data_IF_043970975281
#
_entry.id   IF_043970975281
#
_cell.length_a   1.000
_cell.length_b   1.000
_cell.length_c   1.000
_cell.angle_alpha   90.00
_cell.angle_beta   90.00
_cell.angle_gamma   90.00
#
_symmetry.space_group_name_H-M   'P 1'
#
loop_
_entity.id
_entity.type
_entity.pdbx_description
1 polymer ?
#
# COMPACT_ATOMS: atom_id res chain seq x y z
N UNK A 1 2.66 -4.07 35.80
CA UNK A 1 2.55 -5.07 34.80
C UNK A 1 3.00 -4.56 33.69
N UNK A 2 4.28 -4.58 33.22
CA UNK A 2 4.51 -4.34 31.74
C UNK A 2 4.22 -5.53 30.49
N UNK A 3 3.41 -5.58 30.06
CA UNK A 3 3.07 -5.97 29.21
C UNK A 3 4.16 -5.46 27.76
N UNK A 4 4.97 -6.32 27.46
CA UNK A 4 5.95 -6.30 25.75
C UNK A 4 5.65 -6.35 25.05
N UNK A 5 5.00 -4.90 24.88
CA UNK A 5 4.48 -5.16 23.11
C UNK A 5 5.70 -5.63 22.22
N UNK A 6 5.37 -6.87 22.03
CA UNK A 6 6.37 -8.07 20.73
C UNK A 6 5.66 -7.45 19.28
N UNK A 7 6.60 -7.03 18.96
CA UNK A 7 6.18 -6.47 17.54
C UNK A 7 4.59 -6.64 17.20
N UNK A 8 3.74 -5.01 16.94
CA UNK A 8 2.96 -5.13 16.40
C UNK A 8 3.14 -5.18 15.08
N UNK A 9 3.02 -6.33 14.68
CA UNK A 9 2.75 -5.87 12.66
C UNK A 9 2.10 -4.89 12.66
N UNK A 10 2.05 -3.98 11.63
CA UNK A 10 1.31 -2.73 11.33
C UNK A 10 0.61 -2.94 10.22
N UNK A 11 1.27 -4.59 9.32
CA UNK A 11 0.84 -4.70 7.70
C UNK A 11 0.21 -6.06 7.96
N UNK A 12 -0.24 -6.19 6.96
CA UNK A 12 -0.76 -7.73 7.21
C UNK A 12 -0.68 -7.70 5.04
N UNK A 13 -0.22 -8.98 4.84
CA UNK A 13 -0.49 -9.50 3.57
C UNK A 13 -1.65 -10.21 3.30
N UNK A 14 -1.96 -9.52 1.87
CA UNK A 14 -3.18 -10.71 1.87
C UNK A 14 -2.93 -11.36 -0.13
N UNK A 15 -2.79 -13.10 -0.41
CA UNK A 15 -2.36 -13.62 -1.32
C UNK A 15 -3.38 -13.59 -2.52
N UNK A 16 -4.65 -13.15 -1.95
CA UNK A 16 -5.53 -12.91 -2.83
C UNK A 16 -5.54 -12.04 -4.33
N UNK A 17 -5.45 -12.36 -5.33
CA UNK A 17 -5.57 -10.86 -6.80
C UNK A 17 -6.80 -10.29 -7.20
N UNK A 18 -6.85 -9.27 -7.01
CA UNK A 18 -7.88 -8.33 -7.05
C UNK A 18 -7.40 -6.76 -7.60
N UNK A 19 -8.15 -5.91 -7.99
CA UNK A 19 -8.07 -4.80 -8.42
C UNK A 19 -7.82 -4.16 -7.18
N UNK A 20 -7.36 -2.87 -7.50
CA UNK A 20 -7.02 -1.39 -6.13
C UNK A 20 -8.35 -1.05 -5.47
N UNK A 21 -9.62 -1.49 -6.15
CA UNK A 21 -10.36 -0.72 -5.27
C UNK A 21 -10.77 -1.83 -4.62
N UNK A 22 -11.29 -3.11 -4.92
CA UNK A 22 -11.53 -4.35 -3.99
C UNK A 22 -10.57 -4.86 -2.94
N UNK A 23 -9.15 -4.30 -3.19
CA UNK A 23 -8.42 -4.83 -2.16
C UNK A 23 -8.95 -3.74 -0.92
N UNK A 24 -8.77 -2.21 -1.18
CA UNK A 24 -8.64 -1.60 -0.35
C UNK A 24 -10.59 -1.62 0.16
N UNK A 25 -11.23 -2.03 -0.30
CA UNK A 25 -12.20 -2.88 0.19
C UNK A 25 -12.27 -3.98 0.96
N UNK A 26 -11.62 -4.24 0.77
CA UNK A 26 -11.22 -5.80 1.81
C UNK A 26 -10.40 -4.99 2.85
N UNK A 27 -9.66 -4.47 3.00
CA UNK A 27 -8.81 -4.18 3.86
C UNK A 27 -9.65 -3.18 4.75
N UNK A 28 -10.68 -2.78 4.86
CA UNK A 28 -11.42 -1.15 5.06
C UNK A 28 -12.76 -2.19 5.80
N UNK A 29 -12.98 -3.98 5.90
CA UNK A 29 -14.22 -4.71 5.97
C UNK A 29 -13.16 -5.70 6.94
N UNK A 30 -12.31 -5.97 6.69
CA UNK A 30 -10.94 -7.23 7.74
C UNK A 30 -9.87 -6.18 8.72
N UNK A 31 -9.51 -5.20 8.42
CA UNK A 31 -8.61 -4.77 9.52
C UNK A 31 -9.24 -2.87 8.83
N UNK A 32 -7.78 -2.12 8.62
CA UNK A 32 -8.10 -0.35 9.14
C UNK A 32 -8.47 0.00 7.88
N UNK A 33 -7.41 0.16 7.05
CA UNK A 33 -7.35 0.14 5.50
C UNK A 33 -6.14 -0.40 4.49
N UNK A 34 -6.36 -0.35 3.14
CA UNK A 34 -5.42 -0.55 2.36
C UNK A 34 -4.02 0.05 3.12
N UNK A 35 -2.59 -0.48 2.83
CA UNK A 35 -1.70 -0.01 3.53
C UNK A 35 -1.26 1.21 3.31
N UNK A 36 -0.68 2.16 3.98
CA UNK A 36 -0.29 3.66 3.87
C UNK A 36 1.13 3.26 4.09
N UNK A 37 2.26 4.44 3.91
CA UNK A 37 3.72 4.37 4.05
C UNK A 37 4.02 5.80 4.12
N UNK A 38 4.28 6.24 5.68
CA UNK A 38 4.78 7.63 5.85
C UNK A 38 6.23 8.05 5.81
N UNK A 39 7.08 6.78 6.14
CA UNK A 39 8.29 6.73 6.33
C UNK A 39 9.13 6.21 6.20
N UNK A 40 10.53 5.50 5.90
CA UNK A 40 11.57 4.60 5.75
C UNK A 40 10.98 3.38 6.83
N UNK A 41 10.46 3.61 7.75
CA UNK A 41 10.74 2.31 9.03
C UNK A 41 9.36 1.61 8.81
N UNK A 42 8.43 2.40 8.01
CA UNK A 42 7.09 1.85 7.92
C UNK A 42 7.31 0.78 6.38
N UNK A 43 8.40 1.43 5.40
CA UNK A 43 8.48 0.83 3.76
C UNK A 43 9.08 -0.47 4.28
N UNK A 44 9.97 -0.27 5.71
CA UNK A 44 10.54 -1.56 5.73
C UNK A 44 10.06 -2.76 6.71
N UNK A 45 9.14 -2.34 7.23
CA UNK A 45 8.00 -3.10 8.01
C UNK A 45 6.91 -3.75 6.93
N UNK A 46 6.60 -3.01 6.06
CA UNK A 46 5.58 -3.24 5.19
C UNK A 46 6.42 -4.25 4.36
N UNK A 47 7.66 -4.39 3.29
CA UNK A 47 8.39 -5.24 2.79
C UNK A 47 8.61 -6.18 3.33
N UNK A 48 8.92 -6.68 4.75
CA UNK A 48 9.31 -7.74 5.89
C UNK A 48 8.00 -8.95 5.83
N UNK A 49 7.23 -8.04 5.29
CA UNK A 49 5.74 -9.21 5.26
C UNK A 49 5.38 -10.18 3.81
N UNK A 50 6.06 -9.11 2.64
CA UNK A 50 6.15 -9.79 1.32
C UNK A 50 6.87 -11.07 1.24
N UNK A 51 6.17 -12.09 0.55
CA UNK A 51 7.05 -12.95 0.48
C UNK A 51 7.39 -12.92 -1.32
N UNK A 52 8.11 -11.59 -1.74
CA UNK A 52 8.51 -11.30 -3.08
C UNK A 52 7.86 -11.32 -4.11
N UNK A 53 6.04 -10.85 -3.54
CA UNK A 53 5.17 -10.80 -4.77
C UNK A 53 4.99 -9.05 -4.53
N UNK A 54 4.20 -8.77 -6.22
CA UNK A 54 4.10 -7.39 -6.10
C UNK A 54 2.73 -7.35 -5.48
N UNK A 55 2.37 -6.15 -5.02
CA UNK A 55 1.37 -5.80 -3.90
C UNK A 55 0.76 -5.11 -3.92
N UNK A 56 -0.01 -4.65 -4.33
CA UNK A 56 -1.05 -2.85 -4.01
C UNK A 56 -0.56 -2.35 -2.64
N UNK A 57 -0.78 -1.40 -2.45
CA UNK A 57 -0.73 -0.35 -1.32
C UNK A 57 -1.45 1.14 -1.48
N UNK A 58 -1.87 1.81 -0.46
CA UNK A 58 -2.78 2.44 -0.41
C UNK A 58 -2.59 4.08 -1.46
N UNK A 59 -2.02 4.13 -1.69
CA UNK A 59 -1.48 5.57 -2.64
C UNK A 59 -2.17 5.12 -3.95
N UNK A 60 -2.98 5.97 -4.58
CA UNK A 60 -3.43 6.14 -5.83
C UNK A 60 -3.80 7.75 -5.89
N UNK A 61 -4.25 8.43 -7.17
CA UNK A 61 -4.98 9.08 -7.97
C UNK A 61 -6.44 9.21 -8.69
N UNK A 62 -6.95 9.90 -8.75
CA UNK A 62 -8.51 10.08 -9.63
C UNK A 62 -8.58 9.69 -11.12
N UNK A 63 -6.98 10.69 -11.54
CA UNK A 63 -7.21 11.41 -12.96
C UNK A 63 -5.65 11.47 -13.47
N UNK A 64 -5.00 11.50 -14.35
CA UNK A 64 -3.96 12.11 -14.78
C UNK A 64 -3.40 13.25 -13.91
N UNK A 65 -4.00 13.99 -14.17
CA UNK A 65 -4.06 15.70 -13.41
C UNK A 65 -4.00 16.35 -12.16
N UNK A 66 -4.61 14.78 -10.95
CA UNK A 66 -4.58 14.93 -9.78
C UNK A 66 -3.23 14.28 -8.80
N UNK A 67 -2.94 14.89 -7.54
CA UNK A 67 -1.89 14.47 -7.09
C UNK A 67 -2.31 13.04 -6.57
N UNK A 68 -1.17 12.11 -6.44
CA UNK A 68 -1.29 11.15 -5.79
C UNK A 68 -1.38 11.17 -4.54
N UNK A 69 -2.45 10.89 -3.63
CA UNK A 69 -3.10 10.47 -2.42
C UNK A 69 -3.08 9.19 -1.40
N UNK A 70 -2.83 8.98 -0.30
CA UNK A 70 -3.29 8.25 0.79
C UNK A 70 -4.34 7.72 0.76
N UNK A 71 -4.69 6.62 0.28
CA UNK A 71 -6.57 5.73 0.52
C UNK A 71 -7.08 6.62 2.19
N UNK A 72 -6.16 6.79 3.10
CA UNK A 72 -6.44 7.30 4.54
C UNK A 72 -6.69 8.66 4.81
N UNK A 73 -6.28 8.86 3.63
CA UNK A 73 -6.32 11.10 3.82
C UNK A 73 -5.03 11.09 4.11
N UNK A 74 -4.32 10.59 4.33
CA UNK A 74 -2.63 11.17 4.98
C UNK A 74 -1.71 12.02 4.38
N UNK A 75 -0.94 12.83 4.34
CA UNK A 75 -0.09 13.60 3.91
C UNK A 75 0.68 12.29 3.28
N UNK A 76 1.09 12.48 1.80
CA UNK A 76 2.02 11.96 1.16
C UNK A 76 3.54 12.66 1.25
N UNK A 77 4.40 12.33 1.83
CA UNK A 77 5.11 12.66 2.30
C UNK A 77 6.88 12.10 2.39
N UNK A 78 6.61 10.42 1.76
CA UNK A 78 7.76 9.98 1.82
C UNK A 78 7.13 8.99 0.28
N UNK A 79 8.57 8.57 -0.25
CA UNK A 79 8.30 8.09 -1.52
C UNK A 79 9.67 7.19 -1.62
N UNK A 80 9.23 5.87 -2.03
CA UNK A 80 10.36 4.51 -2.60
C UNK A 80 9.91 4.42 -4.07
N UNK A 81 10.09 5.36 -5.01
CA UNK A 81 9.91 4.78 -6.30
C UNK A 81 10.75 4.09 -6.75
N UNK A 82 10.80 3.16 -7.65
CA UNK A 82 11.40 2.85 -8.68
C UNK A 82 12.26 3.73 -9.19
N UNK A 83 13.40 3.23 -10.17
CA UNK A 83 14.13 4.55 -10.83
C UNK A 83 12.97 4.32 -12.33
N UNK A 84 13.33 6.12 -12.35
CA UNK A 84 12.30 6.09 -13.61
C UNK A 84 10.41 6.27 -13.18
N UNK A 85 10.31 5.95 -12.02
CA UNK A 85 8.47 6.41 -11.46
C UNK A 85 8.54 7.16 -10.97
N UNK A 86 7.00 7.73 -10.79
CA UNK A 86 6.18 7.34 -11.30
C UNK A 86 6.45 7.93 -13.02
N UNK A 87 5.56 6.91 -14.00
CA UNK A 87 6.34 7.69 -15.49
C UNK A 87 4.54 7.60 -16.23
N UNK A 88 3.22 7.15 -15.30
CA UNK A 88 1.92 7.56 -15.90
C UNK A 88 1.78 6.88 -16.75
N UNK A 89 2.40 5.88 -17.52
CA UNK A 89 2.32 5.18 -18.76
C UNK A 89 1.22 5.28 -19.46
N UNK A 90 1.19 6.13 -20.76
CA UNK A 90 -0.29 5.94 -21.82
C UNK A 90 -0.90 6.95 -20.96
N UNK A 91 -0.98 7.53 -19.54
CA UNK A 91 -1.58 8.06 -18.53
C UNK A 91 -3.00 7.20 -18.37
N UNK A 92 -2.66 6.19 -17.78
CA UNK A 92 -3.74 5.02 -17.25
C UNK A 92 -2.97 4.89 -16.03
N UNK A 93 -1.94 4.68 -15.52
CA UNK A 93 -1.91 4.32 -14.03
C UNK A 93 -1.55 4.84 -12.88
N UNK A 94 -2.58 4.93 -12.42
CA UNK A 94 -3.57 5.72 -11.23
C UNK A 94 -3.11 5.18 -9.93
N UNK A 95 -2.99 3.82 -9.54
CA UNK A 95 -2.72 2.99 -8.49
C UNK A 95 -1.09 2.77 -7.98
N UNK A 96 -0.70 2.47 -7.38
CA UNK A 96 0.59 2.23 -7.07
C UNK A 96 0.58 0.77 -6.22
N UNK A 97 1.85 0.01 -6.84
CA UNK A 97 2.37 -1.23 -6.24
C UNK A 97 3.32 -1.24 -5.99
N UNK A 98 3.81 -2.05 -4.68
CA UNK A 98 5.38 -2.56 -5.10
C UNK A 98 5.82 -3.32 -5.99
N UNK A 99 6.69 -2.96 -6.63
CA UNK A 99 7.36 -3.99 -7.35
C UNK A 99 8.97 -4.16 -7.31
N UNK A 100 9.39 -4.98 -6.83
CA UNK A 100 11.09 -5.62 -6.90
C UNK A 100 11.37 -5.08 -5.56
N UNK A 101 10.28 -4.64 -4.61
CA UNK A 101 10.82 -3.98 -3.17
C UNK A 101 10.56 -2.09 -3.46
N UNK A 102 10.55 -1.87 -3.95
CA UNK A 102 10.37 -0.49 -4.72
C UNK A 102 8.87 -0.05 -5.04
N UNK A 103 8.25 0.90 -5.29
CA UNK A 103 6.90 1.20 -5.54
C UNK A 103 6.98 1.73 -7.34
N UNK A 104 5.74 1.42 -7.66
CA UNK A 104 5.59 1.78 -9.51
C UNK A 104 4.05 2.11 -9.58
N UNK A 105 3.69 2.93 -10.61
CA UNK A 105 2.14 3.38 -10.40
C UNK A 105 1.74 2.54 -11.85
N UNK A 106 0.68 1.98 -11.73
CA UNK A 106 0.26 1.16 -12.45
C UNK A 106 -1.53 0.95 -12.81
N UNK A 107 -1.86 0.35 -13.72
CA UNK A 107 -3.69 0.36 -13.90
C UNK A 107 -4.43 -0.71 -12.71
N UNK A 108 -5.04 0.48 -12.90
CA UNK A 108 -5.60 0.19 -11.00
C UNK A 108 -6.95 -1.07 -11.42
N UNK A 109 -7.18 -1.82 -12.49
CA UNK A 109 -8.00 -2.73 -12.61
C UNK A 109 -7.04 -4.09 -12.69
N UNK A 110 -5.46 -4.14 -13.06
CA UNK A 110 -4.55 -4.74 -12.92
C UNK A 110 -5.06 -5.96 -11.50
N UNK A 111 -4.54 -7.51 -11.42
CA UNK A 111 -4.57 -8.03 -10.32
C UNK A 111 -3.77 -8.41 -9.52
N UNK A 112 -3.79 -7.63 -8.66
CA UNK A 112 -2.33 -8.57 -7.96
C UNK A 112 -3.05 -8.76 -6.37
N UNK A 113 -1.72 -9.22 -5.70
CA UNK A 113 -1.86 -9.30 -4.27
C UNK A 113 -1.80 -7.73 -3.13
N UNK A 114 -1.90 -8.02 -1.85
CA UNK A 114 -2.35 -6.86 -1.32
C UNK A 114 -1.74 -6.66 -0.30
N UNK A 115 -1.67 -5.16 0.47
CA UNK A 115 -1.06 -5.30 1.90
C UNK A 115 -2.05 -4.31 2.80
N UNK A 116 -2.61 -4.30 4.05
CA UNK A 116 -3.57 -3.59 4.69
C UNK A 116 -2.46 -3.49 5.79
N UNK A 117 -3.14 -2.36 6.24
CA UNK A 117 -2.61 -1.61 7.52
C UNK A 117 -3.81 -2.14 8.71
N UNK A 118 -2.68 -2.85 9.81
CA UNK A 118 -3.34 -3.26 11.03
C UNK A 118 -4.11 -2.21 12.05
N UNK A 119 -5.13 -1.65 11.93
CA UNK A 119 -5.30 -0.79 13.15
C UNK A 119 -4.35 -1.48 14.96
N UNK A 120 -4.69 -0.42 15.34
CA UNK A 120 -4.10 -0.32 16.77
C UNK A 120 -5.63 -0.55 17.49
N UNK A 121 -5.85 -1.98 17.70
CA UNK A 121 -6.97 -2.67 18.29
C UNK A 121 -6.69 -2.13 20.33
N UNK A 122 -7.31 -0.76 20.47
CA UNK A 122 -7.67 -0.17 21.56
C UNK A 122 -8.44 -0.98 22.16
N UNK A 123 -7.52 -2.10 23.26
CA UNK A 123 -8.76 -2.52 24.17
C UNK A 123 -8.60 -1.88 25.80
#
# INVERSE_FOLDING_TARGET
MCVAFSQLHDYFFVPEKVNWSDAQTYCRQHYTDIATVNNQQDNDNLLKTLPNANSWIGLCRTSGTTPLIWSDGSNFTYADWQPGQPNNYNNIQWCVNIYQKHWNDQECYLKFPFVCHLGEFFF
#
